data_IF_988596912705
#
_entry.id   IF_988596912705
#
_cell.length_a   1.000
_cell.length_b   1.000
_cell.length_c   1.000
_cell.angle_alpha   90.00
_cell.angle_beta   90.00
_cell.angle_gamma   90.00
#
_symmetry.space_group_name_H-M   'P 1'
#
loop_
_entity.id
_entity.type
_entity.pdbx_description
1 polymer ?
#
# COMPACT_ATOMS: atom_id res chain seq x y z
N UNK A 1 4.43 -0.89 6.48
CA UNK A 1 5.22 -1.86 5.86
C UNK A 1 4.20 -3.04 6.27
N UNK A 2 4.07 -4.31 5.80
CA UNK A 2 3.26 -5.40 6.09
C UNK A 2 2.79 -5.40 7.44
N UNK A 3 3.68 -5.14 8.53
CA UNK A 3 2.82 -5.59 9.68
C UNK A 3 1.90 -4.07 9.94
N UNK A 4 2.30 -2.84 9.45
CA UNK A 4 0.97 -1.80 9.56
C UNK A 4 0.19 -1.54 8.61
N UNK A 5 -0.28 -2.59 7.63
CA UNK A 5 -0.86 -2.53 6.99
C UNK A 5 -0.58 -3.89 6.03
N UNK A 6 -1.30 -4.79 5.94
CA UNK A 6 -1.08 -6.08 5.82
C UNK A 6 -1.11 -6.71 4.11
N UNK A 7 -2.47 -5.84 3.85
CA UNK A 7 -3.22 -5.80 2.14
C UNK A 7 -2.10 -4.49 1.69
N UNK A 8 -1.65 -4.01 2.10
CA UNK A 8 -1.53 -2.64 0.86
C UNK A 8 -0.55 -3.23 -0.49
N UNK A 9 -0.86 -2.42 -1.33
CA UNK A 9 0.05 -3.01 -2.13
C UNK A 9 1.37 -2.23 -2.40
N UNK A 10 2.40 -3.18 -2.44
CA UNK A 10 3.87 -3.08 -2.23
C UNK A 10 4.27 -3.48 -3.67
N UNK A 11 5.02 -1.90 -4.03
CA UNK A 11 5.81 -1.93 -5.21
C UNK A 11 7.11 -1.47 -5.30
N UNK A 12 7.90 -1.88 -6.05
CA UNK A 12 9.74 -1.49 -5.83
C UNK A 12 9.52 -0.06 -5.58
N UNK A 13 9.00 0.87 -6.00
CA UNK A 13 9.36 1.62 -5.64
C UNK A 13 8.44 2.44 -4.11
N UNK A 14 7.95 1.59 -3.41
CA UNK A 14 7.78 1.74 -2.09
C UNK A 14 8.97 1.20 -1.60
N UNK A 15 9.68 0.17 -1.59
CA UNK A 15 10.68 -1.04 -0.50
C UNK A 15 11.78 0.16 -0.75
N UNK A 16 12.58 0.92 -2.04
CA UNK A 16 13.17 1.78 -2.21
C UNK A 16 13.12 2.82 -1.56
N UNK A 17 11.66 3.37 -1.34
CA UNK A 17 11.36 5.28 -0.59
C UNK A 17 11.68 4.36 1.35
N UNK A 18 11.12 3.30 1.31
CA UNK A 18 11.03 3.24 2.88
C UNK A 18 13.08 2.51 2.82
N UNK A 19 13.66 2.00 2.09
CA UNK A 19 15.05 1.84 1.97
C UNK A 19 15.94 3.35 1.86
N UNK A 20 15.13 4.26 2.01
CA UNK A 20 15.88 5.82 1.40
C UNK A 20 17.19 5.31 0.25
N UNK A 21 16.78 4.50 -0.32
CA UNK A 21 17.46 4.48 -1.85
C UNK A 21 17.25 4.89 -3.15
N UNK A 22 17.93 5.73 -3.99
CA UNK A 22 17.25 6.28 -5.30
C UNK A 22 17.57 4.59 -6.00
N UNK A 23 16.75 4.37 -6.64
CA UNK A 23 16.93 3.53 -7.26
C UNK A 23 16.80 3.57 -9.01
N UNK A 24 18.20 3.25 -9.17
CA UNK A 24 18.50 3.99 -10.60
C UNK A 24 17.82 3.03 -11.47
N UNK A 25 16.72 3.96 -12.25
CA UNK A 25 15.83 3.09 -13.51
C UNK A 25 16.82 2.25 -14.35
N UNK A 26 15.88 1.14 -14.50
CA UNK A 26 16.31 -0.21 -15.20
C UNK A 26 17.20 -1.41 -15.02
N UNK A 27 17.90 -1.25 -13.76
CA UNK A 27 18.76 -2.72 -13.93
C UNK A 27 19.46 -2.71 -12.55
N UNK A 28 19.04 -1.70 -11.39
CA UNK A 28 19.79 -2.34 -9.90
C UNK A 28 19.20 -3.60 -9.06
N UNK A 29 17.94 -3.48 -9.45
CA UNK A 29 17.63 -5.25 -8.92
C UNK A 29 16.31 -5.83 -9.16
N UNK A 30 16.78 -6.67 -10.33
CA UNK A 30 15.83 -7.53 -11.63
C UNK A 30 15.03 -8.76 -10.55
N UNK A 31 15.84 -8.91 -9.46
CA UNK A 31 14.95 -9.47 -8.27
C UNK A 31 13.99 -9.21 -7.61
N UNK A 32 13.87 -7.68 -7.52
CA UNK A 32 12.86 -6.65 -5.97
C UNK A 32 11.32 -7.75 -6.22
N UNK A 33 11.02 -7.77 -7.37
CA UNK A 33 9.78 -8.11 -7.82
C UNK A 33 9.79 -9.74 -7.21
N UNK A 34 10.08 -10.39 -7.55
CA UNK A 34 10.04 -11.59 -7.03
C UNK A 34 10.52 -11.68 -5.55
N UNK A 35 11.31 -11.07 -4.89
CA UNK A 35 11.46 -10.93 -3.53
C UNK A 35 10.42 -10.43 -2.71
N UNK A 36 9.53 -9.52 -3.76
CA UNK A 36 8.54 -8.87 -3.29
C UNK A 36 7.17 -10.15 -2.45
N UNK A 37 7.39 -10.73 -4.26
CA UNK A 37 6.19 -11.77 -3.86
C UNK A 37 6.68 -13.01 -3.12
N UNK A 38 7.59 -13.42 -2.82
CA UNK A 38 8.47 -14.65 -1.88
C UNK A 38 7.82 -13.64 -0.37
N UNK A 39 8.14 -12.67 -0.40
CA UNK A 39 7.99 -11.90 1.35
C UNK A 39 6.52 -11.85 1.28
N UNK A 40 5.69 -11.50 0.36
CA UNK A 40 4.47 -11.28 0.65
C UNK A 40 3.77 -12.80 1.36
N UNK A 41 4.06 -13.87 0.49
CA UNK A 41 3.52 -15.32 0.44
C UNK A 41 4.08 -15.71 1.67
N UNK A 42 5.40 -15.59 2.56
CA UNK A 42 5.80 -16.34 3.83
C UNK A 42 4.88 -15.90 4.80
N UNK A 43 4.45 -14.11 4.39
CA UNK A 43 4.01 -13.09 5.66
C UNK A 43 2.86 -13.95 5.58
N UNK A 44 1.95 -14.05 4.80
CA UNK A 44 0.65 -14.44 4.77
C UNK A 44 0.40 -16.22 4.85
N UNK A 45 1.31 -16.69 4.37
CA UNK A 45 1.25 -18.30 4.76
C UNK A 45 1.62 -18.56 6.77
N UNK A 46 2.23 -17.84 7.19
CA UNK A 46 2.23 -18.00 8.46
C UNK A 46 1.12 -17.29 9.76
N UNK A 47 0.70 -16.29 8.90
CA UNK A 47 -0.78 -15.50 9.07
C UNK A 47 -2.13 -16.03 8.85
N UNK A 48 -2.37 -16.98 9.07
CA UNK A 48 -3.82 -17.73 8.50
C UNK A 48 -4.74 -16.92 8.95
N UNK A 49 -5.16 -16.05 7.78
CA UNK A 49 -5.98 -14.69 7.82
C UNK A 49 -7.74 -15.68 7.16
N UNK A 50 -7.87 -15.58 8.20
CA UNK A 50 -9.27 -16.13 7.98
C UNK A 50 -10.48 -15.67 6.91
N UNK A 51 -11.11 -16.29 5.96
CA UNK A 51 -12.00 -15.54 5.00
C UNK A 51 -12.74 -14.55 5.25
N UNK A 52 -13.24 -14.95 6.82
CA UNK A 52 -14.02 -13.94 7.23
C UNK A 52 -13.08 -12.46 7.67
N UNK A 53 -11.95 -12.58 7.90
CA UNK A 53 -10.94 -11.60 8.48
C UNK A 53 -10.57 -10.76 7.16
N UNK A 54 -10.89 -11.44 5.86
CA UNK A 54 -10.47 -10.68 4.34
C UNK A 54 -12.04 -9.90 3.93
N UNK A 55 -13.17 -10.53 4.35
CA UNK A 55 -14.50 -9.23 4.28
C UNK A 55 -14.31 -8.33 5.24
N UNK A 56 -14.07 -8.42 6.34
CA UNK A 56 -14.08 -6.76 7.22
C UNK A 56 -12.79 -6.14 6.33
N UNK A 57 -11.90 -6.55 6.15
CA UNK A 57 -10.81 -5.71 5.52
C UNK A 57 -11.27 -4.69 4.57
N UNK A 58 -12.15 -5.70 3.57
CA UNK A 58 -12.12 -5.15 2.23
C UNK A 58 -13.58 -3.82 2.68
N UNK A 59 -14.27 -4.25 3.79
CA UNK A 59 -15.48 -3.27 4.54
C UNK A 59 -14.80 -1.90 4.65
N UNK A 60 -13.61 -2.19 5.52
CA UNK A 60 -12.80 -1.21 6.00
C UNK A 60 -11.90 -0.51 5.18
N UNK A 61 -11.46 -1.12 3.95
CA UNK A 61 -10.83 -0.54 3.05
C UNK A 61 -11.93 0.27 2.05
N UNK A 62 -12.91 -0.15 1.89
CA UNK A 62 -13.69 0.91 1.23
C UNK A 62 -14.32 2.32 1.63
N UNK A 63 -14.27 2.23 3.26
CA UNK A 63 -14.70 3.02 4.05
C UNK A 63 -13.32 4.15 4.08
N UNK A 64 -12.16 3.49 4.09
CA UNK A 64 -10.64 4.37 4.14
C UNK A 64 -10.51 5.02 2.52
N UNK A 65 -11.06 4.82 1.53
CA UNK A 65 -11.19 5.15 0.46
C UNK A 65 -11.81 6.34 0.24
N UNK A 66 -13.16 6.02 0.88
CA UNK A 66 -14.42 6.91 0.44
C UNK A 66 -13.99 8.26 1.32
N UNK A 67 -13.47 8.19 2.25
CA UNK A 67 -12.47 9.37 3.55
C UNK A 67 -11.36 9.71 2.88
N UNK A 68 -10.78 9.24 2.03
CA UNK A 68 -9.54 9.84 1.44
C UNK A 68 -9.88 10.54 0.54
N UNK A 69 -11.53 10.55 -0.34
CA UNK A 69 -11.63 10.88 -1.68
C UNK A 69 -12.43 12.10 -1.03
N UNK A 70 -13.36 12.15 0.35
CA UNK A 70 -13.79 13.25 0.60
C UNK A 70 -12.58 14.16 1.34
N UNK A 71 -11.84 13.77 2.05
CA UNK A 71 -10.59 14.53 2.28
C UNK A 71 -9.90 15.51 1.26
N UNK A 72 -9.73 14.89 0.38
CA UNK A 72 -9.25 15.53 -1.15
C UNK A 72 -10.25 16.35 -2.16
N UNK A 73 -11.57 16.25 -1.88
CA UNK A 73 -12.74 17.33 -2.45
C UNK A 73 -12.34 18.12 -1.76
N UNK A 74 -12.29 18.54 -0.31
CA UNK A 74 -12.78 19.47 0.53
C UNK A 74 -11.67 20.40 0.54
N UNK A 75 -10.25 19.21 0.41
CA UNK A 75 -8.81 20.58 -0.20
C UNK A 75 -8.88 20.91 -0.92
N UNK A 76 -9.23 20.57 -2.17
CA UNK A 76 -9.62 20.89 -3.31
C UNK A 76 -10.24 22.21 -3.10
N UNK A 77 -11.77 22.08 -2.46
CA UNK A 77 -12.58 23.33 -2.71
C UNK A 77 -11.87 24.08 -1.58
N UNK A 78 -11.22 23.97 -0.60
CA UNK A 78 -10.73 25.52 0.37
C UNK A 78 -10.01 25.75 -0.58
N UNK A 79 -8.92 25.53 -1.53
CA UNK A 79 -8.15 25.85 -2.61
C UNK A 79 -8.54 26.79 -3.40
N UNK A 80 -9.78 27.00 -3.68
CA UNK A 80 -10.55 27.35 -4.73
C UNK A 80 -11.18 28.68 -4.02
N UNK A 81 -11.04 28.99 -2.77
CA UNK A 81 -12.13 29.95 -2.04
C UNK A 81 -11.19 31.39 -1.45
N UNK A 82 -9.65 30.80 -1.91
CA UNK A 82 -9.08 31.51 -1.40
C UNK A 82 -8.20 32.42 -2.71
N UNK A 83 -8.98 32.53 -4.02
CA UNK A 83 -8.46 33.42 -5.08
C UNK A 83 -9.81 34.92 -5.33
#
# INVERSE_FOLDING_TARGET
MLDEDCWQLIVPAKVYHAMQKRGRCCGCFPTVVDLIIKTTEEYHARRHSTEAEVFDFMSRLKQLHEDNRRADIERRQKSHRAA
#
